data_IF_868926549439
#
_entry.id   IF_868926549439
#
_cell.length_a   1.000
_cell.length_b   1.000
_cell.length_c   1.000
_cell.angle_alpha   90.00
_cell.angle_beta   90.00
_cell.angle_gamma   90.00
#
_symmetry.space_group_name_H-M   'P 1'
#
loop_
_entity.id
_entity.type
_entity.pdbx_description
1 polymer ?
#
# COMPACT_ATOMS: atom_id res chain seq x y z
N UNK A 1 22.29 3.85 -0.81
CA UNK A 1 21.04 3.23 -1.02
C UNK A 1 21.16 3.00 -2.75
N UNK A 2 21.58 1.85 -3.55
CA UNK A 2 21.25 1.75 -4.66
C UNK A 2 19.94 2.00 -5.50
N UNK A 3 19.97 3.12 -6.35
CA UNK A 3 19.01 3.41 -7.17
C UNK A 3 18.63 2.12 -8.04
N UNK A 4 17.69 1.26 -7.52
CA UNK A 4 17.36 0.05 -8.91
C UNK A 4 17.34 1.16 -10.57
N UNK A 5 17.70 0.62 -11.48
CA UNK A 5 17.39 1.25 -12.95
C UNK A 5 15.83 1.05 -12.86
N UNK A 6 15.11 1.78 -13.75
CA UNK A 6 13.62 1.59 -14.41
C UNK A 6 13.74 -0.13 -15.00
N UNK A 7 12.69 -1.02 -14.42
CA UNK A 7 13.02 -1.84 -14.92
C UNK A 7 12.14 -2.21 -16.81
N UNK A 8 13.08 -2.77 -17.14
CA UNK A 8 13.15 -2.94 -18.65
C UNK A 8 11.52 -3.90 -18.78
N UNK A 9 10.93 -3.38 -19.81
CA UNK A 9 9.27 -4.33 -20.72
C UNK A 9 10.10 -5.79 -21.04
N UNK A 10 9.55 -6.76 -20.62
CA UNK A 10 10.36 -8.20 -20.92
C UNK A 10 10.81 -8.97 -19.94
N UNK A 11 11.56 -8.03 -18.94
CA UNK A 11 12.37 -9.22 -18.18
C UNK A 11 11.17 -9.58 -17.16
N UNK A 12 11.43 -10.88 -16.07
CA UNK A 12 10.66 -11.40 -15.05
C UNK A 12 10.73 -10.23 -14.05
N UNK A 13 9.56 -10.06 -13.93
CA UNK A 13 9.77 -8.75 -12.61
C UNK A 13 8.67 -9.40 -11.74
N UNK A 14 8.97 -9.00 -10.15
CA UNK A 14 7.83 -9.02 -8.62
C UNK A 14 6.73 -8.34 -8.74
N UNK A 15 5.99 -7.71 -8.91
CA UNK A 15 4.89 -7.14 -9.21
C UNK A 15 3.96 -7.51 -8.00
N UNK A 16 3.48 -6.72 -7.28
CA UNK A 16 2.39 -6.14 -6.31
C UNK A 16 1.26 -6.17 -6.31
N UNK A 17 -0.17 -6.79 -6.63
CA UNK A 17 -0.95 -6.32 -7.47
C UNK A 17 -2.50 -5.94 -5.83
N UNK A 18 -2.91 -4.57 -6.12
CA UNK A 18 -4.31 -4.57 -5.17
C UNK A 18 -5.04 -4.51 -6.08
N UNK A 19 -5.84 -5.32 -5.49
CA UNK A 19 -7.11 -5.40 -6.21
C UNK A 19 -8.12 -4.47 -5.27
N UNK A 20 -8.90 -4.17 -5.82
CA UNK A 20 -9.58 -2.53 -5.48
C UNK A 20 -11.26 -3.70 -4.61
N UNK A 21 -11.72 -3.71 -3.28
CA UNK A 21 -12.66 -3.83 -2.66
C UNK A 21 -14.40 -3.33 -3.09
N UNK A 22 -14.47 -2.52 -3.87
CA UNK A 22 -15.91 -2.14 -4.41
C UNK A 22 -16.32 -3.20 -5.54
N UNK A 23 -17.32 -2.88 -5.80
CA UNK A 23 -18.40 -3.80 -6.81
C UNK A 23 -17.54 -3.79 -8.68
N UNK A 24 -17.16 -2.30 -8.23
CA UNK A 24 -16.77 -2.01 -9.65
C UNK A 24 -15.14 -2.61 -9.96
N UNK A 25 -15.13 -3.34 -9.37
CA UNK A 25 -13.60 -3.79 -9.93
C UNK A 25 -13.79 -5.63 -10.40
N UNK A 26 -13.37 -6.01 -11.60
CA UNK A 26 -13.71 -7.37 -12.08
C UNK A 26 -12.47 -8.18 -11.34
N UNK A 27 -13.10 -8.88 -10.59
CA UNK A 27 -11.61 -9.37 -9.89
C UNK A 27 -11.47 -11.24 -10.55
N UNK A 28 -12.25 -11.44 -11.54
CA UNK A 28 -12.59 -12.38 -12.31
C UNK A 28 -11.09 -12.75 -14.06
N UNK A 29 -11.51 -11.14 -14.57
CA UNK A 29 -10.85 -10.61 -15.06
C UNK A 29 -9.43 -10.54 -14.74
N UNK A 30 -9.16 -9.84 -13.39
CA UNK A 30 -7.79 -9.56 -12.58
C UNK A 30 -7.05 -11.27 -11.85
N UNK A 31 -8.07 -12.19 -11.78
CA UNK A 31 -7.23 -13.34 -12.07
C UNK A 31 -6.90 -13.96 -13.11
N UNK A 32 -7.81 -13.63 -14.78
CA UNK A 32 -7.43 -14.04 -15.70
C UNK A 32 -5.76 -13.47 -15.89
N UNK A 33 -6.04 -12.22 -15.75
CA UNK A 33 -4.43 -11.72 -15.90
C UNK A 33 -3.26 -11.53 -15.46
N UNK A 34 -3.39 -11.75 -14.01
CA UNK A 34 -2.41 -12.16 -13.02
C UNK A 34 -2.18 -13.58 -13.48
N UNK A 35 -2.88 -14.89 -14.13
CA UNK A 35 -2.16 -16.03 -14.45
C UNK A 35 -1.84 -16.09 -15.72
N UNK A 36 -1.80 -14.94 -16.55
CA UNK A 36 -1.05 -14.64 -18.12
C UNK A 36 0.07 -14.00 -17.56
N UNK A 37 0.24 -13.26 -16.29
CA UNK A 37 1.37 -12.85 -16.41
C UNK A 37 2.79 -13.68 -15.85
N UNK A 38 1.86 -14.83 -15.02
CA UNK A 38 2.50 -15.85 -13.96
C UNK A 38 3.25 -16.40 -15.01
N UNK A 39 2.29 -16.76 -16.22
CA UNK A 39 2.73 -17.78 -16.96
C UNK A 39 3.86 -17.63 -18.22
N UNK A 40 3.96 -16.07 -17.85
CA UNK A 40 4.63 -14.98 -19.43
C UNK A 40 6.35 -15.29 -18.01
N UNK A 41 6.28 -15.86 -16.57
CA UNK A 41 7.27 -15.70 -16.12
C UNK A 41 7.38 -15.29 -15.01
N UNK A 42 6.49 -13.87 -14.95
CA UNK A 42 6.41 -12.74 -13.73
C UNK A 42 6.48 -13.21 -11.95
N UNK A 43 6.63 -13.13 -11.14
CA UNK A 43 6.41 -13.43 -9.54
C UNK A 43 4.84 -12.70 -9.29
N UNK A 44 4.03 -12.49 -9.05
CA UNK A 44 2.49 -11.99 -8.04
C UNK A 44 2.46 -12.30 -6.91
N UNK A 45 2.17 -10.85 -6.63
CA UNK A 45 1.45 -11.07 -4.86
C UNK A 45 0.40 -10.14 -5.28
N UNK A 46 -0.97 -10.93 -4.92
CA UNK A 46 -2.18 -10.17 -4.87
C UNK A 46 -2.69 -9.91 -3.33
N UNK A 47 -3.24 -8.51 -3.48
CA UNK A 47 -3.49 -7.98 -2.04
C UNK A 47 -4.68 -7.35 -2.43
N UNK A 48 -6.35 -7.98 -1.55
CA UNK A 48 -7.18 -7.65 -1.62
C UNK A 48 -8.17 -7.17 -0.79
N UNK A 49 -9.04 -6.09 -0.67
CA UNK A 49 -9.84 -5.85 -0.09
C UNK A 49 -11.35 -6.31 0.09
N UNK A 50 -12.38 -5.70 0.05
CA UNK A 50 -13.54 -6.02 0.06
C UNK A 50 -14.74 -5.64 0.45
N UNK A 51 -14.74 -3.99 0.41
CA UNK A 51 -15.51 -3.19 0.75
C UNK A 51 -17.04 -3.82 0.74
N UNK A 52 -17.32 -4.07 -0.49
CA UNK A 52 -18.50 -4.36 -1.11
C UNK A 52 -19.16 -5.29 -0.37
N UNK A 53 -18.47 -6.56 -0.01
CA UNK A 53 -18.46 -7.86 0.30
C UNK A 53 -18.67 -7.82 1.98
N UNK A 54 -18.00 -7.05 2.64
CA UNK A 54 -18.11 -6.31 4.27
C UNK A 54 -19.89 -5.99 4.39
N UNK A 55 -19.68 -4.88 3.56
CA UNK A 55 -21.12 -4.28 3.63
C UNK A 55 -22.36 -4.92 3.58
N UNK A 56 -22.45 -5.82 2.66
CA UNK A 56 -23.20 -7.04 2.56
C UNK A 56 -23.65 -7.63 3.10
N UNK A 57 -22.43 -8.56 4.22
CA UNK A 57 -22.44 -9.10 4.85
C UNK A 57 -22.96 -8.64 6.61
N UNK A 58 -22.39 -7.24 6.68
CA UNK A 58 -22.77 -6.34 7.54
C UNK A 58 -24.59 -6.49 7.44
N UNK A 59 -25.21 -6.06 6.60
CA UNK A 59 -26.72 -5.82 6.65
C UNK A 59 -27.39 -7.68 6.68
N UNK A 60 -26.42 -8.21 6.30
CA UNK A 60 -27.20 -9.88 6.71
C UNK A 60 -26.83 -10.08 7.69
N UNK A 61 -26.00 -9.89 8.83
CA UNK A 61 -25.61 -9.99 10.38
C UNK A 61 -26.28 -9.04 10.77
N UNK A 62 -27.23 -7.79 10.40
CA UNK A 62 -27.68 -6.83 11.46
C UNK A 62 -26.73 -5.96 12.06
N UNK A 63 -25.21 -6.04 11.43
CA UNK A 63 -23.95 -4.79 12.04
C UNK A 63 -24.18 -3.67 11.32
N UNK A 64 -24.26 -2.82 12.14
CA UNK A 64 -24.11 -0.81 11.35
C UNK A 64 -23.07 -1.02 11.18
N UNK A 65 -23.13 -0.10 10.00
CA UNK A 65 -21.80 0.24 9.65
C UNK A 65 -21.67 1.25 9.81
N UNK A 66 -20.20 2.23 9.98
CA UNK A 66 -20.25 3.18 10.74
C UNK A 66 -18.82 4.22 9.92
N UNK A 67 -18.83 5.76 9.83
CA UNK A 67 -17.18 5.46 8.91
C UNK A 67 -17.33 7.00 9.79
N UNK A 68 -15.95 7.07 9.92
CA UNK A 68 -14.64 7.72 11.16
C UNK A 68 -14.23 8.48 10.19
N UNK A 69 -14.64 10.25 10.01
CA UNK A 69 -13.70 11.57 9.35
C UNK A 69 -12.59 11.67 9.97
N UNK A 70 -11.55 11.59 10.07
CA UNK A 70 -10.63 11.95 10.77
C UNK A 70 -10.70 13.70 10.07
N UNK A 71 -9.48 14.82 10.95
CA UNK A 71 -9.87 15.90 10.86
C UNK A 71 -9.10 16.70 9.73
N UNK A 72 -8.14 15.49 9.13
CA UNK A 72 -7.42 15.79 7.69
C UNK A 72 -8.16 15.15 6.43
N UNK A 73 -9.70 14.59 6.90
CA UNK A 73 -10.53 14.53 6.00
C UNK A 73 -10.93 13.12 5.34
N UNK A 74 -9.83 12.17 5.77
CA UNK A 74 -9.87 10.69 5.43
C UNK A 74 -10.99 10.02 5.96
N UNK A 75 -11.78 9.69 5.04
CA UNK A 75 -12.71 8.67 5.82
C UNK A 75 -12.36 7.30 5.72
N UNK A 76 -12.93 6.50 6.80
CA UNK A 76 -12.30 5.22 7.05
C UNK A 76 -13.61 4.32 7.82
N UNK A 77 -13.81 3.10 7.88
CA UNK A 77 -14.87 2.25 7.92
C UNK A 77 -14.19 2.74 10.22
N UNK A 78 -15.39 2.73 10.95
CA UNK A 78 -15.22 2.41 12.03
C UNK A 78 -15.39 1.30 12.53
N UNK A 79 -14.61 0.09 13.12
CA UNK A 79 -14.11 -1.03 12.85
C UNK A 79 -14.39 -1.17 14.35
N UNK A 80 -15.47 -1.58 15.19
CA UNK A 80 -16.06 -1.97 16.46
C UNK A 80 -15.94 -3.56 16.42
N UNK A 81 -15.19 -4.36 17.59
CA UNK A 81 -15.52 -5.52 17.53
C UNK A 81 -16.68 -5.96 16.81
N UNK A 82 -17.78 -6.20 16.98
CA UNK A 82 -18.34 -6.45 15.76
C UNK A 82 -18.53 -5.98 14.09
N UNK A 83 -17.73 -5.16 13.70
CA UNK A 83 -17.47 -4.74 12.52
C UNK A 83 -16.46 -5.67 12.25
N UNK A 84 -15.43 -5.71 13.08
CA UNK A 84 -13.94 -6.25 13.05
C UNK A 84 -14.48 -8.12 12.36
N UNK A 85 -14.98 -8.90 13.36
CA UNK A 85 -15.95 -9.95 13.00
C UNK A 85 -16.22 -10.15 11.41
N UNK A 86 -16.88 -9.19 11.07
CA UNK A 86 -17.67 -9.28 9.97
C UNK A 86 -16.62 -8.84 8.71
N UNK A 87 -15.44 -8.25 8.79
CA UNK A 87 -14.30 -8.11 8.16
C UNK A 87 -13.88 -9.31 7.91
N UNK A 88 -13.64 -9.91 9.02
CA UNK A 88 -12.56 -11.10 9.14
C UNK A 88 -13.21 -11.99 8.35
N UNK A 89 -15.00 -12.36 8.68
CA UNK A 89 -15.54 -13.42 7.79
C UNK A 89 -16.00 -13.05 6.18
N UNK A 90 -15.93 -11.77 5.98
CA UNK A 90 -15.70 -11.09 4.63
C UNK A 90 -14.88 -11.36 3.64
N UNK A 91 -13.69 -10.85 4.34
CA UNK A 91 -12.08 -11.03 3.36
C UNK A 91 -11.68 -12.49 3.49
N UNK A 92 -11.41 -13.20 4.56
CA UNK A 92 -10.81 -14.32 4.83
C UNK A 92 -11.85 -15.76 4.33
N UNK A 93 -13.03 -15.31 4.22
CA UNK A 93 -14.15 -16.53 4.53
C UNK A 93 -14.94 -16.82 3.13
N UNK A 94 -15.10 -15.22 2.29
CA UNK A 94 -15.83 -14.98 1.26
C UNK A 94 -15.20 -14.69 0.11
N UNK A 95 -14.16 -13.48 0.30
CA UNK A 95 -13.89 -12.79 -1.16
C UNK A 95 -12.49 -13.68 -1.38
N UNK A 96 -11.41 -13.86 -0.78
CA UNK A 96 -10.49 -14.63 -0.66
C UNK A 96 -10.60 -15.83 -1.24
N UNK A 97 -11.35 -16.94 -0.74
CA UNK A 97 -11.48 -18.18 -0.95
C UNK A 97 -12.14 -18.10 -3.22
N UNK A 98 -12.85 -17.29 -3.35
CA UNK A 98 -13.36 -17.20 -4.63
C UNK A 98 -12.14 -16.64 -5.22
N UNK A 99 -11.13 -15.66 -5.07
CA UNK A 99 -10.04 -15.47 -5.70
C UNK A 99 -9.06 -16.73 -6.27
N UNK A 100 -8.63 -17.09 -4.86
CA UNK A 100 -7.89 -18.33 -4.66
C UNK A 100 -8.56 -19.40 -5.54
N UNK A 101 -9.89 -19.90 -5.58
CA UNK A 101 -10.40 -20.73 -6.50
C UNK A 101 -10.63 -19.81 -7.82
N UNK A 102 -10.43 -18.65 -8.45
CA UNK A 102 -10.14 -18.20 -9.57
C UNK A 102 -9.15 -18.51 -10.19
N UNK A 103 -7.71 -18.42 -9.42
CA UNK A 103 -6.76 -18.34 -9.96
C UNK A 103 -6.02 -20.13 -9.99
N UNK A 104 -6.43 -21.06 -9.02
CA UNK A 104 -6.87 -22.54 -9.51
C UNK A 104 -7.29 -23.42 -10.29
N UNK A 105 -8.40 -22.80 -10.87
CA UNK A 105 -9.25 -22.77 -11.92
C UNK A 105 -8.49 -22.53 -13.33
N UNK A 106 -7.72 -21.38 -13.37
CA UNK A 106 -6.90 -21.09 -14.09
C UNK A 106 -5.31 -21.90 -14.50
N UNK A 107 -5.33 -22.60 -13.81
CA UNK A 107 -3.89 -23.73 -13.12
C UNK A 107 -2.75 -22.66 -12.41
N UNK A 108 -3.00 -21.70 -11.47
CA UNK A 108 -1.63 -21.49 -10.89
C UNK A 108 -2.11 -21.36 -9.68
N UNK A 109 -1.34 -22.11 -8.90
CA UNK A 109 -1.00 -22.29 -7.94
C UNK A 109 -1.56 -21.42 -6.68
N UNK A 110 -2.53 -21.23 -5.84
CA UNK A 110 -2.70 -19.97 -5.16
C UNK A 110 -2.49 -20.09 -3.74
N UNK A 111 -2.13 -19.55 -2.77
CA UNK A 111 -2.22 -19.50 -1.46
C UNK A 111 -3.01 -18.09 -0.81
N UNK A 112 -4.15 -18.79 -0.22
CA UNK A 112 -4.85 -17.38 0.93
C UNK A 112 -4.44 -17.58 2.04
N UNK A 113 -3.81 -16.40 2.03
CA UNK A 113 -3.20 -15.50 3.41
C UNK A 113 -4.11 -14.28 4.33
N UNK A 114 -4.56 -14.07 5.60
CA UNK A 114 -4.35 -12.88 6.15
C UNK A 114 -2.89 -12.42 6.46
N UNK A 115 -2.98 -11.07 7.09
CA UNK A 115 -2.06 -10.53 7.91
C UNK A 115 -1.45 -10.84 9.22
N UNK A 116 -2.91 -11.76 9.28
CA UNK A 116 -2.52 -12.74 10.80
C UNK A 116 -1.57 -13.98 10.46
N UNK A 117 -2.07 -14.63 8.91
CA UNK A 117 -1.11 -16.02 9.32
C UNK A 117 0.93 -15.43 8.98
N UNK A 118 1.15 -16.23 9.87
CA UNK A 118 2.80 -16.42 10.22
C UNK A 118 2.92 -14.92 11.04
N UNK A 119 1.94 -14.43 11.33
CA UNK A 119 2.66 -12.53 11.95
C UNK A 119 2.98 -11.99 10.53
N UNK A 120 2.40 -12.26 9.55
CA UNK A 120 2.67 -11.48 8.02
C UNK A 120 2.50 -10.23 8.22
N UNK A 121 2.01 -9.78 9.00
CA UNK A 121 1.77 -7.90 8.74
C UNK A 121 1.35 -7.35 10.56
N UNK A 122 2.45 -6.83 10.78
CA UNK A 122 2.11 -6.60 12.19
C UNK A 122 1.52 -4.73 12.34
N UNK A 123 0.57 -4.51 13.25
CA UNK A 123 -0.02 -3.20 13.52
C UNK A 123 0.07 -2.73 14.94
N UNK A 124 0.21 -1.61 15.34
CA UNK A 124 0.01 -1.47 16.61
C UNK A 124 -1.89 -0.53 16.44
N UNK A 125 -2.55 -1.12 17.52
CA UNK A 125 -3.79 -0.91 17.26
C UNK A 125 -3.61 0.60 18.11
N UNK A 126 -4.84 1.62 17.18
CA UNK A 126 -4.85 3.17 17.91
C UNK A 126 -5.39 3.00 18.83
N UNK A 127 -4.89 3.57 20.19
CA UNK A 127 -5.58 3.56 21.49
C UNK A 127 -6.75 4.62 21.46
N UNK A 128 -6.98 5.85 20.20
CA UNK A 128 -7.98 6.33 20.60
C UNK A 128 -7.55 7.16 18.87
N UNK A 129 -8.64 7.40 18.19
CA UNK A 129 -8.93 7.75 16.93
C UNK A 129 -9.40 9.26 17.10
N UNK A 130 -8.94 10.49 16.39
CA UNK A 130 -9.83 11.68 16.62
C UNK A 130 -11.02 11.36 15.27
N UNK A 131 -11.95 11.73 15.48
CA UNK A 131 -13.06 11.82 14.36
C UNK A 131 -14.16 12.86 14.50
N UNK A 132 -14.34 13.66 13.29
CA UNK A 132 -15.26 14.43 13.17
C UNK A 132 -16.55 14.11 13.44
N UNK A 133 -17.07 14.22 14.61
CA UNK A 133 -18.84 14.21 14.46
C UNK A 133 -19.57 15.42 15.12
N UNK A 134 -20.78 15.57 13.93
CA UNK A 134 -21.54 16.53 13.82
C UNK A 134 -20.32 18.15 14.28
N UNK A 135 -19.41 18.41 13.66
CA UNK A 135 -18.51 19.72 13.57
C UNK A 135 -17.61 19.54 14.64
N UNK A 136 -17.76 18.26 15.62
CA UNK A 136 -16.77 18.22 16.45
C UNK A 136 -15.57 16.94 16.50
N UNK A 137 -14.48 17.50 16.83
CA UNK A 137 -13.56 16.72 17.23
C UNK A 137 -13.60 15.79 18.40
N UNK A 138 -13.95 14.22 18.40
CA UNK A 138 -14.02 13.30 19.32
C UNK A 138 -13.52 12.87 19.16
N UNK A 139 -12.98 11.62 20.29
CA UNK A 139 -11.64 10.41 20.87
C UNK A 139 -12.90 9.38 20.53
N UNK A 140 -12.72 8.51 19.33
CA UNK A 140 -13.11 7.08 19.65
C UNK A 140 -12.27 6.04 19.87
N UNK A 141 -12.57 5.49 20.74
CA UNK A 141 -11.42 4.09 21.60
C UNK A 141 -11.50 2.91 21.13
N UNK A 142 -12.96 2.70 20.74
CA UNK A 142 -13.40 0.76 20.57
C UNK A 142 -13.34 0.75 18.94
N UNK A 143 -12.57 1.36 18.02
CA UNK A 143 -12.00 1.29 16.61
C UNK A 143 -10.48 0.29 16.89
N UNK A 144 -11.22 -0.91 16.24
CA UNK A 144 -10.47 -1.92 16.15
C UNK A 144 -9.54 -1.68 14.48
N UNK A 145 -8.87 -0.78 14.55
CA UNK A 145 -7.91 -0.56 13.44
C UNK A 145 -6.54 -0.42 13.69
N UNK A 146 -5.68 -0.42 12.85
CA UNK A 146 -4.27 -0.66 13.46
C UNK A 146 -3.26 0.23 12.43
N UNK A 147 -2.11 0.57 12.45
CA UNK A 147 -1.29 1.24 11.80
C UNK A 147 -0.12 0.41 11.57
N UNK A 148 -0.16 -0.31 10.51
CA UNK A 148 1.18 -1.02 10.14
C UNK A 148 2.30 -0.63 10.43
N UNK A 149 3.26 -1.99 11.56
CA UNK A 149 4.45 -1.23 12.15
C UNK A 149 5.78 -1.71 11.22
N UNK A 150 5.36 -3.37 10.40
CA UNK A 150 6.42 -4.36 10.21
C UNK A 150 5.84 -5.33 9.38
N UNK A 151 6.11 -5.61 8.23
CA UNK A 151 5.88 -6.99 7.38
C UNK A 151 6.95 -8.15 7.53
N UNK A 152 7.20 -9.20 7.38
CA UNK A 152 7.84 -10.43 7.65
C UNK A 152 7.60 -11.21 6.05
N UNK A 153 7.99 -10.31 5.26
CA UNK A 153 8.09 -11.03 3.85
C UNK A 153 8.73 -12.54 3.59
N UNK A 154 9.37 -13.57 4.69
CA UNK A 154 9.74 -14.52 4.52
C UNK A 154 8.79 -15.22 3.88
N UNK A 155 7.79 -15.34 4.53
CA UNK A 155 6.61 -16.18 4.52
C UNK A 155 6.25 -16.51 2.34
N UNK A 156 6.20 -15.23 2.19
CA UNK A 156 5.68 -14.88 0.84
C UNK A 156 7.27 -14.81 -0.06
N UNK A 157 8.05 -14.57 0.59
CA UNK A 157 9.09 -14.87 -0.75
C UNK A 157 9.56 -16.48 -0.63
N UNK A 158 9.48 -17.24 0.44
CA UNK A 158 9.19 -18.77 0.31
C UNK A 158 8.20 -19.22 -0.53
N UNK A 159 6.80 -19.04 -0.39
CA UNK A 159 5.77 -19.01 -1.49
C UNK A 159 6.42 -18.81 -2.87
N UNK A 160 6.36 -17.88 -2.77
CA UNK A 160 7.41 -17.01 -4.45
C UNK A 160 8.41 -18.18 -5.56
N UNK A 161 8.75 -18.10 -4.33
CA UNK A 161 10.29 -19.18 -5.05
C UNK A 161 9.98 -21.00 -5.58
N UNK A 162 8.19 -21.26 -4.80
CA UNK A 162 8.00 -22.47 -4.83
C UNK A 162 7.14 -21.96 -5.89
N UNK A 163 7.15 -21.27 -6.55
CA UNK A 163 5.79 -21.19 -7.86
C UNK A 163 4.59 -20.79 -7.20
N UNK A 164 4.31 -20.57 -6.35
CA UNK A 164 2.92 -19.93 -5.86
C UNK A 164 2.43 -18.62 -5.83
N UNK A 165 1.16 -18.18 -6.07
CA UNK A 165 0.92 -16.80 -6.21
C UNK A 165 -0.19 -16.48 -4.66
N UNK A 166 0.62 -15.71 -3.89
CA UNK A 166 0.07 -15.42 -2.20
C UNK A 166 -0.91 -14.72 -2.40
N UNK A 167 -2.09 -14.83 -1.67
CA UNK A 167 -3.73 -14.00 -1.98
C UNK A 167 -3.57 -13.41 -0.63
N UNK A 168 -3.49 -12.09 -0.44
CA UNK A 168 -3.34 -11.90 1.42
C UNK A 168 -4.13 -10.69 1.30
N UNK A 169 -4.71 -10.44 2.34
CA UNK A 169 -5.94 -9.67 3.07
C UNK A 169 -5.53 -9.10 4.37
N UNK A 170 -6.41 -8.24 4.73
CA UNK A 170 -6.53 -7.77 6.22
C UNK A 170 -7.15 -9.02 7.27
N UNK A 171 -7.82 -9.32 8.25
CA UNK A 171 -6.88 -8.80 9.26
C UNK A 171 -5.74 -8.65 9.46
N UNK A 172 -4.62 -7.84 10.56
CA UNK A 172 -3.25 -8.33 10.47
C UNK A 172 -3.15 -8.49 12.11
N UNK A 173 -2.15 -8.81 12.63
CA UNK A 173 -1.93 -8.95 13.93
C UNK A 173 -1.71 -7.75 14.42
N UNK A 174 -2.03 -7.41 15.99
CA UNK A 174 -1.51 -6.55 16.71
C UNK A 174 -0.08 -7.02 17.39
N UNK A 175 0.76 -6.72 18.77
CA UNK A 175 1.47 -6.72 19.15
C UNK A 175 1.02 -7.80 20.43
N UNK A 176 0.07 -8.12 20.28
CA UNK A 176 -0.35 -8.95 20.94
C UNK A 176 -1.15 -10.75 20.13
N UNK A 177 -1.11 -10.67 19.27
CA UNK A 177 -1.65 -11.10 18.16
C UNK A 177 -3.03 -11.57 17.83
N UNK A 178 -3.40 -10.24 18.76
CA UNK A 178 -4.99 -9.90 18.07
C UNK A 178 -5.45 -9.77 17.29
N UNK A 179 -6.43 -9.97 16.56
CA UNK A 179 -6.73 -9.52 14.92
C UNK A 179 -7.25 -7.93 14.95
N UNK A 180 -6.88 -7.20 13.90
CA UNK A 180 -6.48 -5.43 14.11
C UNK A 180 -7.01 -5.29 12.53
N UNK A 181 -8.01 -4.36 12.12
CA UNK A 181 -8.37 -4.14 10.65
C UNK A 181 -7.44 -3.14 10.69
N UNK A 182 -7.14 -3.66 9.20
CA UNK A 182 -5.59 -2.18 8.51
C UNK A 182 -6.03 -2.12 6.55
N UNK A 183 -5.56 -1.33 6.56
CA UNK A 183 -6.23 -0.64 5.04
C UNK A 183 -5.41 -1.73 4.28
N UNK A 184 -5.78 -1.93 2.82
CA UNK A 184 -5.48 -3.35 1.94
C UNK A 184 -4.69 -2.69 1.32
N UNK A 185 -4.91 -1.11 0.93
CA UNK A 185 -3.76 -0.59 -0.07
C UNK A 185 -2.23 -0.54 0.71
N UNK A 186 -2.56 0.04 1.90
CA UNK A 186 -1.42 0.12 2.44
C UNK A 186 -0.76 -1.23 3.13
N UNK A 187 -1.52 -1.89 3.24
CA UNK A 187 -0.87 -3.78 3.11
C UNK A 187 0.06 -4.25 2.26
N UNK A 188 -0.55 -3.82 0.88
CA UNK A 188 0.26 -3.73 -0.96
C UNK A 188 1.55 -3.35 -0.55
N UNK A 189 1.14 -1.78 -0.25
CA UNK A 189 2.66 -0.88 -0.24
C UNK A 189 3.14 -1.27 0.43
N UNK A 190 3.16 -1.99 1.88
CA UNK A 190 4.31 -2.42 2.68
C UNK A 190 4.81 -3.63 2.27
N UNK A 191 4.16 -4.52 1.92
CA UNK A 191 4.23 -5.93 1.24
C UNK A 191 5.28 -5.99 0.34
N UNK A 192 4.85 -4.71 -0.77
CA UNK A 192 5.63 -4.18 -1.61
C UNK A 192 7.03 -3.73 -1.49
N UNK A 193 7.41 -3.30 -0.55
CA UNK A 193 8.22 -2.28 -0.13
C UNK A 193 9.49 -3.70 0.51
N UNK A 194 8.95 -4.27 1.51
CA UNK A 194 9.87 -5.33 2.34
C UNK A 194 9.89 -6.44 1.15
N UNK A 195 8.92 -6.65 -0.13
CA UNK A 195 9.73 -7.72 -0.85
C UNK A 195 10.86 -7.07 -2.27
N UNK A 196 11.04 -5.71 -2.00
CA UNK A 196 11.96 -5.05 -3.01
C UNK A 196 11.07 -5.30 -4.00
N UNK A 197 9.89 -5.23 -4.49
CA UNK A 197 9.14 -5.21 -5.48
C UNK A 197 9.47 -4.09 -6.51
N UNK A 198 9.50 -4.62 -7.89
CA UNK A 198 9.52 -3.85 -8.84
C UNK A 198 8.47 -2.42 -9.36
N UNK A 199 7.21 -3.40 -8.96
CA UNK A 199 6.02 -2.56 -9.34
C UNK A 199 4.79 -3.16 -7.96
N UNK A 200 4.11 -1.85 -8.07
CA UNK A 200 3.28 -1.69 -7.53
C UNK A 200 1.95 -1.32 -8.01
N UNK A 201 0.70 -2.58 -8.39
CA UNK A 201 -0.24 -1.44 -8.97
C UNK A 201 -1.71 -1.85 -7.97
N UNK A 202 -2.07 -0.44 -7.82
CA UNK A 202 -3.21 -0.03 -7.28
C UNK A 202 -4.52 -0.15 -7.96
N UNK A 203 -5.11 -1.34 -8.00
CA UNK A 203 -6.58 -1.35 -9.23
C UNK A 203 -7.72 -0.56 -8.29
N UNK A 204 -8.10 0.18 -9.22
CA UNK A 204 -9.46 0.94 -8.59
C UNK A 204 -10.80 0.89 -9.44
N UNK A 205 -12.12 1.39 -8.87
CA UNK A 205 -12.74 1.50 -9.92
C UNK A 205 -13.36 3.02 -10.66
N UNK A 206 -11.77 3.32 -11.26
CA UNK A 206 -11.40 5.00 -12.09
C UNK A 206 -10.45 4.65 -12.63
N UNK A 207 -10.16 5.19 -13.85
CA UNK A 207 -9.28 5.20 -15.30
C UNK A 207 -8.04 5.10 -14.59
N UNK A 208 -7.87 5.63 -12.87
CA UNK A 208 -6.30 6.41 -12.49
C UNK A 208 -7.16 7.42 -11.21
N UNK A 209 -5.75 8.40 -11.28
CA UNK A 209 -6.11 9.43 -10.57
C UNK A 209 -6.39 10.75 -11.50
N UNK A 210 -7.90 11.37 -11.12
CA UNK A 210 -8.14 12.08 -12.20
C UNK A 210 -8.15 13.41 -11.38
N UNK A 211 -7.48 14.51 -11.80
CA UNK A 211 -8.05 15.77 -11.61
C UNK A 211 -9.06 16.43 -11.47
N UNK A 212 -10.06 16.23 -11.92
CA UNK A 212 -12.05 16.23 -11.69
C UNK A 212 -12.52 14.95 -11.22
N UNK A 213 -12.63 14.69 -10.26
CA UNK A 213 -13.50 13.57 -9.50
C UNK A 213 -14.47 13.04 -10.40
N UNK A 214 -15.15 14.23 -11.01
CA UNK A 214 -16.39 13.77 -11.71
C UNK A 214 -16.46 14.00 -13.45
N UNK A 215 -15.17 13.91 -13.81
CA UNK A 215 -14.83 14.06 -14.94
C UNK A 215 -13.99 12.60 -15.20
N UNK A 216 -14.28 11.85 -15.58
CA UNK A 216 -13.63 10.65 -16.65
C UNK A 216 -12.36 10.82 -17.17
N UNK A 217 -12.71 11.84 -18.08
CA UNK A 217 -11.43 12.25 -19.07
C UNK A 217 -10.32 13.05 -18.36
N UNK A 218 -10.93 13.52 -17.16
CA UNK A 218 -9.30 14.92 -16.57
C UNK A 218 -8.31 13.40 -15.69
N UNK A 219 -7.96 11.78 -16.58
CA UNK A 219 -7.05 11.44 -15.90
C UNK A 219 -6.10 11.99 -15.66
N UNK A 220 -5.13 12.06 -15.21
CA UNK A 220 -3.54 12.31 -14.94
C UNK A 220 -2.55 10.92 -15.17
N UNK A 221 -1.63 11.45 -16.02
CA UNK A 221 -0.57 9.95 -16.70
C UNK A 221 0.09 9.81 -15.71
N UNK A 222 0.61 11.26 -14.85
CA UNK A 222 1.44 11.79 -13.75
C UNK A 222 0.91 11.74 -12.46
N UNK A 223 1.06 11.79 -11.08
CA UNK A 223 0.78 11.91 -9.97
C UNK A 223 1.93 12.75 -9.19
N UNK A 224 2.52 13.48 -8.54
CA UNK A 224 3.28 13.78 -7.86
C UNK A 224 2.45 13.93 -6.35
N UNK A 225 3.23 13.35 -5.56
CA UNK A 225 3.21 13.05 -4.34
C UNK A 225 3.76 13.38 -3.37
N UNK A 226 3.84 14.61 -2.20
CA UNK A 226 4.70 14.54 -1.47
C UNK A 226 4.95 14.03 -0.02
N UNK A 227 6.45 14.13 -0.10
CA UNK A 227 7.09 13.37 0.54
C UNK A 227 6.82 12.70 2.16
N UNK A 228 5.53 13.94 2.49
CA UNK A 228 4.92 13.70 4.36
C UNK A 228 3.82 14.81 3.84
N UNK A 229 2.82 14.73 4.70
CA UNK A 229 1.75 15.55 4.90
C UNK A 229 0.32 15.17 4.40
N UNK A 230 -0.56 15.62 3.52
CA UNK A 230 -1.70 15.50 3.13
C UNK A 230 -1.58 15.01 1.73
N UNK A 231 -2.09 14.25 1.22
CA UNK A 231 -1.42 13.40 -0.34
C UNK A 231 -1.96 14.17 -1.27
N UNK A 232 -2.60 15.67 -1.05
CA UNK A 232 -2.84 16.58 -2.48
C UNK A 232 -3.99 17.29 -2.68
N UNK A 233 -4.34 18.09 -3.60
CA UNK A 233 -6.09 18.47 -3.53
C UNK A 233 -6.81 17.48 -4.18
N UNK A 234 -6.15 16.33 -5.11
CA UNK A 234 -6.61 15.70 -5.94
C UNK A 234 -7.37 14.15 -5.34
N UNK A 235 -6.80 13.90 -3.65
CA UNK A 235 -6.68 13.05 -3.06
C UNK A 235 -8.17 13.30 -2.73
N UNK A 236 -9.10 12.53 -2.76
CA UNK A 236 -10.78 12.74 -1.86
C UNK A 236 -10.89 11.28 -1.79
N UNK A 237 -11.56 11.05 -0.85
CA UNK A 237 -12.10 9.67 -0.62
C UNK A 237 -10.98 8.50 -0.20
N UNK A 238 -11.19 7.45 -0.72
CA UNK A 238 -10.54 6.00 -1.16
C UNK A 238 -9.28 6.35 -2.43
N UNK A 239 -9.29 7.42 -2.90
CA UNK A 239 -8.17 8.08 -3.61
C UNK A 239 -6.93 8.72 -2.90
N UNK A 240 -7.18 9.36 -1.72
CA UNK A 240 -6.67 10.16 -0.91
C UNK A 240 -5.62 8.73 0.00
N UNK A 241 -6.46 7.03 0.65
CA UNK A 241 -5.66 6.25 0.78
C UNK A 241 -4.44 5.42 -0.05
N UNK A 242 -5.45 5.85 -1.38
CA UNK A 242 -4.44 4.95 -2.28
C UNK A 242 -3.02 5.85 -2.44
N UNK A 243 -3.24 7.37 -2.81
CA UNK A 243 -2.30 8.42 -3.06
C UNK A 243 -1.17 8.14 -1.17
N UNK A 244 -1.33 8.12 -0.01
CA UNK A 244 -1.09 7.78 0.77
C UNK A 244 0.15 6.05 0.64
N UNK A 245 -0.89 5.17 0.32
CA UNK A 245 -0.48 4.04 -0.08
C UNK A 245 1.20 3.84 -0.95
N UNK A 246 0.72 5.03 -2.18
CA UNK A 246 1.46 4.92 -3.74
C UNK A 246 2.84 5.31 -2.49
N UNK A 247 2.91 6.45 -2.04
CA UNK A 247 3.63 7.26 -0.73
C UNK A 247 4.40 6.36 -0.36
N UNK A 248 4.01 5.54 0.56
CA UNK A 248 4.63 4.33 1.42
C UNK A 248 5.52 3.83 0.73
N UNK A 249 5.04 3.15 0.12
CA UNK A 249 5.66 2.27 -1.08
C UNK A 249 6.67 2.90 -1.79
N UNK A 250 6.70 3.94 -2.38
CA UNK A 250 7.57 4.81 -3.10
C UNK A 250 8.88 4.98 -2.08
N UNK A 251 8.48 5.38 -1.00
CA UNK A 251 9.01 5.58 0.25
C UNK A 251 10.00 4.56 0.64
N UNK A 252 9.45 3.16 0.60
CA UNK A 252 9.74 2.25 0.62
C UNK A 252 10.90 1.10 -0.15
N UNK A 253 11.11 2.23 -1.21
CA UNK A 253 12.07 1.68 -2.49
C UNK A 253 11.40 0.73 -3.33
N UNK A 254 10.07 0.63 -3.65
CA UNK A 254 9.57 -0.33 -4.93
C UNK A 254 9.99 1.01 -6.33
N UNK A 255 9.92 0.18 -7.05
CA UNK A 255 10.53 1.06 -8.26
C UNK A 255 9.74 1.87 -9.12
N UNK A 256 8.21 1.12 -9.14
CA UNK A 256 7.49 2.21 -9.62
C UNK A 256 6.08 1.80 -9.23
N UNK A 257 4.89 2.58 -9.25
CA UNK A 257 3.51 2.47 -8.28
C UNK A 257 2.67 3.04 -9.39
N UNK A 258 1.67 2.33 -10.03
CA UNK A 258 0.62 2.95 -10.88
C UNK A 258 -0.82 2.63 -10.10
N UNK A 259 -1.57 3.75 -9.98
CA UNK A 259 -2.94 3.36 -9.99
C UNK A 259 -3.74 3.79 -11.29
N UNK A 260 -4.46 2.20 -11.54
CA UNK A 260 -5.26 2.04 -12.78
C UNK A 260 -6.36 1.27 -12.68
N UNK A 261 -7.35 1.48 -13.92
CA UNK A 261 -8.71 1.19 -13.64
C UNK A 261 -8.47 -0.49 -14.01
N UNK A 262 -9.50 -1.03 -12.55
CA UNK A 262 -9.88 -2.63 -12.71
C UNK A 262 -10.73 -3.11 -12.90
N UNK A 263 -11.87 -2.03 -13.79
CA UNK A 263 -12.69 -2.74 -13.98
C UNK A 263 -13.30 -3.57 -15.52
N UNK A 264 -12.26 -3.30 -16.58
CA UNK A 264 -11.66 -3.70 -17.69
C UNK A 264 -10.77 -5.34 -17.44
N UNK A 265 -10.70 -6.00 -19.06
CA UNK A 265 -9.53 -7.25 -19.09
C UNK A 265 -8.25 -6.61 -19.31
N UNK A 266 -7.40 -7.24 -18.97
CA UNK A 266 -6.13 -6.75 -18.86
C UNK A 266 -5.34 -5.80 -18.18
N UNK A 267 -6.30 -5.26 -17.20
CA UNK A 267 -5.87 -4.23 -16.07
C UNK A 267 -4.64 -4.17 -15.63
N UNK A 268 -3.71 -5.08 -15.52
CA UNK A 268 -2.56 -5.12 -14.62
C UNK A 268 -1.33 -5.50 -15.69
N UNK A 269 -1.93 -5.96 -16.60
CA UNK A 269 -1.07 -6.01 -18.06
C UNK A 269 -1.08 -4.49 -18.77
N UNK A 270 -2.08 -4.09 -19.05
CA UNK A 270 -1.91 -2.21 -19.22
C UNK A 270 -1.83 -1.57 -18.26
N UNK A 271 -1.55 -1.72 -16.90
CA UNK A 271 -0.80 -0.61 -15.97
C UNK A 271 0.60 -1.28 -16.26
N UNK A 272 1.33 -2.19 -16.23
CA UNK A 272 2.83 -2.60 -16.29
C UNK A 272 3.35 -1.91 -17.85
N UNK A 273 2.18 -1.74 -19.08
CA UNK A 273 2.74 -0.67 -20.15
C UNK A 273 2.38 0.31 -20.03
N UNK A 274 1.91 1.43 -18.73
CA UNK A 274 2.12 2.39 -18.68
C UNK A 274 0.45 2.91 -18.46
N UNK A 275 -0.36 2.26 -18.97
CA UNK A 275 -1.73 2.83 -18.70
C UNK A 275 -2.45 3.05 -17.37
N UNK A 276 -2.88 4.19 -16.83
CA UNK A 276 -3.45 4.86 -15.53
C UNK A 276 -2.46 5.96 -14.95
N UNK A 277 -2.25 5.94 -13.74
CA UNK A 277 -1.45 7.35 -13.41
C UNK A 277 -0.42 6.47 -12.58
N UNK A 278 0.82 7.25 -13.30
CA UNK A 278 1.87 6.50 -12.48
C UNK A 278 2.73 7.95 -11.30
N UNK A 279 2.15 7.16 -9.97
CA UNK A 279 2.70 7.93 -9.09
C UNK A 279 3.97 8.23 -8.60
N UNK A 280 4.66 9.66 -8.55
CA UNK A 280 5.92 9.81 -8.13
C UNK A 280 6.29 10.75 -6.97
N UNK A 281 7.02 10.53 -6.26
CA UNK A 281 7.49 11.54 -4.85
C UNK A 281 8.12 12.35 -5.36
N UNK A 282 7.49 14.06 -4.63
CA UNK A 282 8.64 15.28 -5.59
C UNK A 282 9.75 15.29 -4.72
N UNK A 283 10.74 15.71 -6.09
CA UNK A 283 11.87 15.74 -5.89
C UNK A 283 12.53 16.63 -4.21
N UNK A 284 12.94 16.08 -3.48
CA UNK A 284 13.89 16.81 -2.36
C UNK A 284 13.84 18.28 -2.49
N UNK A 285 13.88 19.56 -1.34
CA UNK A 285 14.12 20.28 -2.23
C UNK A 285 15.44 20.56 -2.01
N UNK A 286 15.67 21.85 -2.79
CA UNK A 286 17.27 21.36 -3.53
C UNK A 286 17.93 22.55 -1.94
N UNK A 287 19.16 22.02 -2.02
CA UNK A 287 19.73 22.66 -0.27
C UNK A 287 20.30 23.75 -1.01
N UNK A 288 19.50 24.98 -0.07
CA UNK A 288 19.38 26.11 -0.43
C UNK A 288 21.43 26.94 -0.23
N UNK A 289 21.33 28.05 -0.46
CA UNK A 289 22.87 28.23 -0.72
C UNK A 289 23.49 28.34 0.63
N UNK A 290 23.13 28.67 1.46
CA UNK A 290 23.75 28.20 2.97
C UNK A 290 24.29 27.15 3.25
N UNK A 291 24.27 25.84 2.59
CA UNK A 291 24.45 24.89 3.18
C UNK A 291 26.46 24.54 2.34
N UNK A 292 26.86 25.46 2.15
CA UNK A 292 28.49 25.58 1.62
C UNK A 292 29.24 26.07 2.71
N UNK A 293 28.85 26.37 4.10
CA UNK A 293 29.81 26.80 5.19
C UNK A 293 31.03 26.19 5.20
N UNK A 294 31.78 26.41 4.34
CA UNK A 294 33.86 26.48 5.22
C UNK A 294 33.73 25.28 6.11
N UNK A 295 34.67 24.56 5.80
CA UNK A 295 35.59 23.58 6.57
C UNK A 295 36.82 24.96 6.94
N UNK A 296 36.76 24.82 8.49
CA UNK A 296 37.57 25.92 9.18
C UNK A 296 38.84 25.57 8.24
N UNK A 297 39.95 26.35 8.05
CA UNK A 297 41.44 26.65 7.28
C UNK A 297 42.29 26.18 9.13
N UNK A 298 42.58 25.04 8.98
CA UNK A 298 43.29 25.01 10.02
C UNK A 298 44.54 25.86 9.29
N UNK A 299 45.15 26.90 10.50
CA UNK A 299 45.75 27.55 10.71
C UNK A 299 47.09 26.99 11.47
N UNK A 300 48.27 25.81 10.64
CA UNK A 300 49.19 25.65 11.36
C UNK A 300 49.83 27.04 11.76
N UNK A 301 50.15 26.70 13.25
CA UNK A 301 51.04 27.65 14.27
C UNK A 301 52.27 27.09 14.44
N UNK A 302 53.35 27.70 13.79
CA UNK A 302 54.37 26.51 13.81
C UNK A 302 54.65 27.71 15.62
N UNK A 303 55.04 26.79 16.79
CA UNK A 303 55.44 26.98 17.75
C UNK A 303 57.11 26.85 17.61
N UNK A 304 57.42 27.78 17.36
CA UNK A 304 59.52 27.66 17.92
C UNK A 304 59.46 27.03 19.48
N UNK A 305 60.55 26.64 19.27
CA UNK A 305 60.90 26.11 20.75
C UNK A 305 61.88 27.00 21.40
N UNK A 306 61.56 27.40 22.62
CA UNK A 306 63.17 28.22 23.28
C UNK A 306 64.03 27.30 24.04
N UNK A 307 65.73 28.01 23.14
CA UNK A 307 66.59 27.14 23.02
C UNK A 307 67.21 26.86 24.62
N UNK A 308 67.65 25.66 25.07
CA UNK A 308 68.24 25.14 26.26
C UNK A 308 69.55 25.79 26.09
N UNK A 309 69.73 26.67 27.18
CA UNK A 309 71.69 27.01 27.60
C UNK A 309 71.41 26.59 28.65
N UNK A 310 72.93 25.64 28.31
CA UNK A 310 73.44 25.19 29.82
C UNK A 310 74.26 26.32 30.67
N UNK A 311 73.94 25.73 32.10
CA UNK A 311 74.96 25.53 32.85
C UNK A 311 74.51 25.03 34.54
#
# INVERSE_FOLDING_TARGET
>A
MSVKGEPTMGEPQLVVVKCGGNSDVNAAAICADVAGLVKDGHRLVVVHGGSAEIDRLADELDVPQRRLVSPDGVSARHTDEATLEVVTLALAGSVKPKLVSELLGRGIPAVGLTGLDGGLVLTRRKKGQKAVVDGRTVVVRDDHSGRIESVRGELIATLLSHGYVPVVSPPAADEHGEPVNADADRIAAALAAELDADRLVLLTGAPGVLADPDDADSLLPDCAVERAGAPGEFARGGMALKLVAAREALLGGVGQVTVADGRGEGAVGEALRGAGTEVRLTPPPEPGPESRSTLPQHRDQEQELPGTDRE
#
